data_IF_820576512430
#
_entry.id   IF_820576512430
#
_cell.length_a   1.000
_cell.length_b   1.000
_cell.length_c   1.000
_cell.angle_alpha   90.00
_cell.angle_beta   90.00
_cell.angle_gamma   90.00
#
_symmetry.space_group_name_H-M   'P 1'
#
loop_
_entity.id
_entity.type
_entity.pdbx_description
1 polymer ?
#
# COMPACT_ATOMS: atom_id res chain seq x y z
N UNK A 1 -7.20 9.33 -14.37
CA UNK A 1 -7.83 8.66 -15.69
C UNK A 1 -8.21 9.51 -16.64
N UNK A 2 -9.03 10.75 -16.69
CA UNK A 2 -9.54 11.36 -17.79
C UNK A 2 -9.20 11.46 -19.11
N UNK A 3 -7.65 11.34 -19.47
CA UNK A 3 -6.77 11.93 -20.41
C UNK A 3 -6.15 10.56 -21.31
N UNK A 4 -6.82 8.90 -20.37
CA UNK A 4 -6.32 7.93 -21.38
C UNK A 4 -7.62 7.48 -21.60
N UNK A 5 -8.48 7.81 -20.48
CA UNK A 5 -9.90 7.38 -21.45
C UNK A 5 -10.72 8.03 -22.56
N UNK A 6 -10.36 9.65 -22.69
CA UNK A 6 -10.47 10.28 -23.22
C UNK A 6 -9.75 10.80 -24.86
N UNK A 7 -10.00 10.17 -26.08
CA UNK A 7 -9.10 10.33 -27.04
C UNK A 7 -8.76 11.87 -27.28
N UNK A 8 -9.49 12.98 -27.28
CA UNK A 8 -10.32 14.16 -27.07
C UNK A 8 -8.78 14.97 -26.65
N UNK A 9 -8.46 14.26 -25.59
CA UNK A 9 -7.40 14.88 -24.34
C UNK A 9 -5.86 14.54 -24.93
N UNK A 10 -5.57 13.72 -25.57
CA UNK A 10 -4.32 13.12 -25.86
C UNK A 10 -3.57 14.11 -26.86
N UNK A 11 -3.78 14.81 -27.59
CA UNK A 11 -3.44 16.20 -28.06
C UNK A 11 -2.63 17.03 -26.94
N UNK A 12 -1.57 17.24 -26.81
CA UNK A 12 -0.91 17.44 -25.44
C UNK A 12 -1.59 18.96 -25.83
N UNK A 13 -1.78 19.91 -27.03
CA UNK A 13 -2.10 21.59 -27.07
C UNK A 13 -3.80 20.84 -26.48
N UNK A 14 -4.59 20.23 -26.87
CA UNK A 14 -6.07 20.46 -26.27
C UNK A 14 -5.82 19.90 -24.74
N UNK A 15 -5.26 19.41 -24.38
CA UNK A 15 -5.14 18.79 -22.96
C UNK A 15 -4.44 20.25 -22.24
N UNK A 16 -3.11 20.63 -22.29
CA UNK A 16 -2.91 21.96 -21.75
C UNK A 16 -4.01 22.91 -21.74
N UNK A 17 -5.02 23.47 -22.49
CA UNK A 17 -6.15 24.08 -22.41
C UNK A 17 -6.97 23.72 -21.72
N UNK A 18 -7.50 22.58 -21.79
CA UNK A 18 -8.52 21.58 -21.30
C UNK A 18 -8.68 22.31 -19.60
N UNK A 19 -9.65 22.12 -19.04
CA UNK A 19 -9.76 22.27 -17.42
C UNK A 19 -8.99 20.69 -16.78
N UNK A 20 -8.84 19.65 -17.38
CA UNK A 20 -8.22 18.24 -16.68
C UNK A 20 -6.90 18.93 -16.90
N UNK A 21 -6.31 19.23 -17.68
CA UNK A 21 -4.72 19.83 -18.39
C UNK A 21 -4.57 21.15 -17.09
N UNK A 22 -5.24 22.05 -16.86
CA UNK A 22 -4.78 23.32 -15.66
C UNK A 22 -4.59 22.38 -14.97
N UNK A 23 -6.19 21.69 -14.24
CA UNK A 23 -5.75 21.22 -12.58
C UNK A 23 -4.67 20.21 -12.53
N UNK A 24 -4.45 19.58 -13.80
CA UNK A 24 -2.79 18.73 -13.61
C UNK A 24 -1.95 19.31 -13.25
N UNK A 25 -1.68 20.44 -14.16
CA UNK A 25 -0.29 21.17 -14.23
C UNK A 25 -0.56 22.29 -12.68
N UNK A 26 -1.20 22.65 -12.22
CA UNK A 26 -1.38 22.82 -11.25
C UNK A 26 -0.89 22.60 -9.75
N UNK A 27 -2.01 21.17 -9.85
CA UNK A 27 -1.47 20.19 -8.96
C UNK A 27 0.28 19.71 -8.72
N UNK A 28 0.78 19.23 -10.19
CA UNK A 28 2.10 19.03 -10.11
C UNK A 28 2.82 20.28 -9.91
N UNK A 29 2.48 21.40 -10.05
CA UNK A 29 3.47 22.41 -9.30
C UNK A 29 3.67 22.65 -8.20
N UNK A 30 2.38 21.94 -6.91
CA UNK A 30 2.66 21.92 -5.65
C UNK A 30 2.98 20.88 -5.30
N UNK A 31 3.28 19.88 -5.44
CA UNK A 31 3.97 18.95 -5.50
C UNK A 31 5.49 19.03 -5.60
N UNK A 32 6.14 19.34 -6.94
CA UNK A 32 6.86 19.65 -7.21
C UNK A 32 7.94 21.03 -6.61
N UNK A 33 7.31 21.93 -6.05
CA UNK A 33 6.93 22.92 -5.11
C UNK A 33 7.58 22.61 -3.67
N UNK A 34 6.98 21.63 -3.15
CA UNK A 34 6.94 21.15 -1.83
C UNK A 34 8.46 20.33 -2.34
N UNK A 35 8.47 18.95 -2.55
CA UNK A 35 9.55 18.26 -2.95
C UNK A 35 11.30 19.42 -3.21
N UNK A 36 10.92 20.13 -3.71
CA UNK A 36 12.00 21.18 -4.05
C UNK A 36 12.14 21.98 -2.70
N UNK A 37 11.45 22.27 -2.28
CA UNK A 37 11.87 23.21 -0.54
C UNK A 37 12.46 21.53 0.06
N UNK A 38 12.56 20.46 0.21
CA UNK A 38 12.21 19.64 1.18
C UNK A 38 13.89 19.12 0.81
N UNK A 39 14.06 19.04 -0.25
CA UNK A 39 15.65 19.01 -0.98
C UNK A 39 16.26 20.35 -0.28
N UNK A 40 16.24 21.49 -0.68
CA UNK A 40 16.89 22.77 -0.38
C UNK A 40 17.27 22.69 1.76
N UNK A 41 15.84 22.08 1.85
CA UNK A 41 16.42 22.43 3.45
C UNK A 41 17.06 20.67 3.79
N UNK A 42 17.41 19.75 2.79
CA UNK A 42 17.75 18.65 3.18
C UNK A 42 19.75 18.68 3.05
N UNK A 43 19.49 19.97 1.16
CA UNK A 43 21.17 20.08 1.14
C UNK A 43 21.63 21.15 2.23
N UNK A 44 21.12 21.96 2.95
CA UNK A 44 21.40 23.24 3.74
C UNK A 44 21.83 22.26 5.37
N UNK A 45 20.51 21.16 5.77
CA UNK A 45 21.17 20.68 6.33
C UNK A 45 22.55 19.48 6.66
N UNK A 46 23.29 19.36 5.09
CA UNK A 46 23.89 18.70 5.08
C UNK A 46 25.27 18.96 4.80
N UNK A 47 25.21 20.49 4.54
CA UNK A 47 26.23 21.59 4.32
C UNK A 47 26.36 22.03 6.25
N UNK A 48 25.42 22.09 6.82
CA UNK A 48 25.85 22.39 8.36
C UNK A 48 26.39 21.30 9.37
N UNK A 49 26.07 20.15 8.77
CA UNK A 49 26.22 18.96 9.51
C UNK A 49 27.99 18.69 9.08
N UNK A 50 28.66 18.59 7.72
CA UNK A 50 29.38 18.76 7.31
C UNK A 50 29.37 16.95 7.44
N UNK A 51 30.71 16.09 7.50
CA UNK A 51 31.27 14.68 6.89
C UNK A 51 30.33 13.61 8.42
N UNK A 52 30.18 14.67 8.94
CA UNK A 52 29.43 13.73 10.40
C UNK A 52 27.76 13.30 10.29
N UNK A 53 27.34 13.52 8.99
CA UNK A 53 26.44 12.69 8.43
C UNK A 53 26.92 11.17 7.91
N UNK A 54 28.05 11.30 7.44
CA UNK A 54 28.22 10.06 6.41
C UNK A 54 28.71 8.77 7.52
N UNK A 55 28.68 9.19 9.02
CA UNK A 55 29.40 8.39 10.01
C UNK A 55 28.16 7.29 10.32
N UNK A 56 26.99 7.87 9.75
CA UNK A 56 25.69 7.09 10.20
C UNK A 56 25.35 5.92 9.84
N UNK A 57 25.18 4.50 10.27
CA UNK A 57 25.30 3.44 9.57
C UNK A 57 24.48 2.89 8.31
N UNK A 58 23.01 3.22 8.77
CA UNK A 58 21.95 3.40 8.21
C UNK A 58 21.64 5.04 7.61
N UNK A 59 21.59 5.41 6.36
CA UNK A 59 21.14 6.63 6.25
C UNK A 59 19.80 6.69 5.42
N UNK A 60 19.09 7.56 5.50
CA UNK A 60 17.69 7.92 4.69
C UNK A 60 17.72 8.38 3.47
N UNK A 61 16.93 7.36 2.42
CA UNK A 61 17.16 7.57 1.09
C UNK A 61 17.50 9.11 0.20
N UNK A 62 16.62 10.07 1.15
CA UNK A 62 17.23 11.54 1.02
C UNK A 62 18.55 11.68 1.21
N UNK A 63 18.89 10.93 2.60
CA UNK A 63 20.67 12.05 2.90
C UNK A 63 21.70 10.82 1.65
N UNK A 64 21.28 9.58 1.18
CA UNK A 64 21.76 9.08 0.06
C UNK A 64 22.02 9.68 -1.52
N UNK A 65 20.54 10.38 -1.54
CA UNK A 65 20.75 11.19 -2.94
C UNK A 65 21.06 12.11 -2.47
N UNK A 66 21.19 12.84 -1.81
CA UNK A 66 21.85 14.65 -1.34
C UNK A 66 23.10 14.26 -1.72
N UNK A 67 24.20 13.52 -0.73
CA UNK A 67 25.19 12.74 -1.02
C UNK A 67 25.93 12.65 -2.24
N UNK A 68 24.99 11.88 -3.06
CA UNK A 68 25.21 11.48 -4.04
C UNK A 68 25.22 12.68 -5.36
N UNK A 69 24.63 13.73 -5.11
CA UNK A 69 24.47 14.62 -5.87
C UNK A 69 25.44 16.17 -5.07
N UNK A 70 26.12 15.88 -3.91
CA UNK A 70 26.75 16.79 -3.82
C UNK A 70 28.26 16.40 -3.53
N UNK A 71 28.46 15.20 -3.79
CA UNK A 71 29.96 14.10 -4.12
C UNK A 71 30.89 13.62 -5.21
N UNK A 72 29.25 13.61 -5.84
CA UNK A 72 29.92 12.49 -6.59
C UNK A 72 29.48 13.40 -8.22
N UNK A 73 28.45 13.97 -7.89
CA UNK A 73 27.53 14.91 -8.83
C UNK A 73 27.04 13.71 -9.86
N UNK A 74 26.49 12.84 -9.80
CA UNK A 74 26.05 11.37 -10.78
C UNK A 74 24.81 11.83 -10.67
N UNK A 75 24.42 12.98 -9.59
CA UNK A 75 22.96 12.92 -10.13
C UNK A 75 22.23 14.15 -9.73
N UNK A 76 21.36 14.62 -10.81
CA UNK A 76 21.22 16.22 -11.42
C UNK A 76 19.77 16.58 -9.75
N UNK A 77 19.71 17.50 -9.34
CA UNK A 77 18.39 18.14 -8.75
C UNK A 77 17.27 17.75 -9.40
N UNK A 78 16.96 17.52 -10.73
CA UNK A 78 16.10 16.97 -10.76
C UNK A 78 15.77 15.61 -11.37
N UNK A 79 17.04 14.48 -11.73
CA UNK A 79 16.79 13.35 -10.81
C UNK A 79 16.60 12.91 -9.17
N UNK A 80 16.94 13.81 -8.28
CA UNK A 80 16.86 13.11 -6.86
C UNK A 80 14.78 13.97 -6.66
N UNK A 81 14.75 14.93 -7.38
CA UNK A 81 13.44 14.85 -7.43
C UNK A 81 12.40 14.43 -7.89
N UNK A 82 12.46 13.50 -8.85
CA UNK A 82 11.67 12.78 -9.45
C UNK A 82 11.90 11.13 -8.53
N UNK A 83 13.05 10.46 -8.19
CA UNK A 83 12.99 9.96 -7.29
C UNK A 83 12.40 9.59 -6.04
N UNK A 84 12.31 11.14 -5.59
CA UNK A 84 11.75 11.68 -3.96
C UNK A 84 10.12 11.71 -4.70
N UNK A 85 9.98 11.85 -5.02
CA UNK A 85 8.49 12.32 -6.02
C UNK A 85 7.99 10.54 -6.46
N UNK A 86 8.46 9.73 -6.73
CA UNK A 86 8.20 8.62 -7.16
C UNK A 86 8.05 7.69 -5.63
N UNK A 87 8.63 7.44 -4.85
CA UNK A 87 8.97 7.29 -2.92
C UNK A 87 7.34 7.84 -2.42
N UNK A 88 7.50 9.11 -2.53
CA UNK A 88 6.14 9.37 -1.94
C UNK A 88 4.96 9.08 -2.65
N UNK A 89 4.37 9.21 -3.90
CA UNK A 89 3.65 9.07 -4.29
C UNK A 89 3.24 7.43 -4.00
N UNK A 90 3.65 6.48 -4.44
CA UNK A 90 3.83 4.91 -4.21
C UNK A 90 3.67 4.55 -2.94
N UNK A 91 4.26 5.19 -2.07
CA UNK A 91 4.34 4.67 -0.34
C UNK A 91 3.19 5.63 0.11
N UNK A 92 2.77 6.72 -0.86
CA UNK A 92 1.45 6.41 0.33
C UNK A 92 -0.07 6.47 -0.10
N UNK A 93 -0.19 6.86 -1.05
CA UNK A 93 -1.82 6.45 -1.81
C UNK A 93 -2.15 4.51 -1.45
N UNK A 94 -0.77 4.13 -2.00
CA UNK A 94 -1.11 2.62 -1.97
C UNK A 94 -1.63 2.23 -0.62
N UNK A 95 -0.62 2.39 0.57
CA UNK A 95 -0.79 1.79 1.45
C UNK A 95 -1.95 2.94 2.01
N UNK A 96 -2.05 3.72 2.30
CA UNK A 96 -3.51 4.49 2.63
C UNK A 96 -4.84 3.63 2.14
N UNK A 97 -4.71 3.33 1.05
CA UNK A 97 -6.02 2.56 0.26
C UNK A 97 -6.07 0.86 0.95
N UNK A 98 -4.55 0.16 1.31
CA UNK A 98 -4.49 -1.28 1.94
C UNK A 98 -5.19 -1.08 3.04
N UNK A 99 -4.69 0.20 3.93
CA UNK A 99 -5.67 -0.15 5.60
C UNK A 99 -6.66 0.06 5.62
N UNK A 100 -7.04 0.82 4.48
CA UNK A 100 -8.55 1.36 4.62
C UNK A 100 -9.31 0.06 4.09
N UNK A 101 -9.39 -0.80 3.22
CA UNK A 101 -10.15 -2.12 3.03
C UNK A 101 -9.76 -3.01 4.09
N UNK A 102 -8.34 -3.30 4.58
CA UNK A 102 -8.26 -3.53 5.62
C UNK A 102 -9.12 -3.38 7.00
N UNK A 103 -9.07 -2.41 7.47
CA UNK A 103 -9.89 -1.98 8.38
C UNK A 103 -11.21 -2.27 8.06
N UNK A 104 -12.01 -1.91 6.54
CA UNK A 104 -13.25 -2.16 6.52
C UNK A 104 -13.47 -3.46 6.75
N UNK A 105 -12.64 -4.77 6.21
CA UNK A 105 -12.84 -5.98 6.21
C UNK A 105 -12.55 -6.77 7.65
N UNK A 106 -12.18 -6.19 8.37
CA UNK A 106 -11.95 -6.34 10.03
C UNK A 106 -13.02 -5.87 10.65
N UNK A 107 -13.63 -4.67 10.38
CA UNK A 107 -15.27 -4.33 10.81
C UNK A 107 -16.43 -4.87 10.91
N UNK A 108 -16.27 -5.59 9.70
CA UNK A 108 -17.20 -6.59 9.15
C UNK A 108 -17.14 -8.09 10.07
N UNK A 109 -15.69 -8.49 10.54
CA UNK A 109 -15.80 -9.73 11.14
C UNK A 109 -14.87 -9.55 12.44
N UNK A 110 -15.83 -9.83 13.55
CA UNK A 110 -15.82 -9.56 14.50
C UNK A 110 -15.24 -10.86 15.27
N UNK A 111 -14.69 -11.93 15.19
CA UNK A 111 -13.90 -13.08 15.25
C UNK A 111 -12.33 -12.72 14.87
N UNK A 112 -12.41 -12.33 13.43
CA UNK A 112 -11.29 -11.87 13.11
C UNK A 112 -10.31 -11.05 13.78
N UNK A 113 -10.81 -10.10 13.55
CA UNK A 113 -10.78 -8.96 14.91
C UNK A 113 -10.41 -9.23 16.14
N UNK A 114 -11.05 -10.34 16.83
CA UNK A 114 -11.07 -10.94 18.50
C UNK A 114 -9.50 -11.58 18.53
N UNK A 115 -9.29 -12.90 16.98
CA UNK A 115 -7.66 -13.17 16.83
C UNK A 115 -6.84 -12.14 16.70
N UNK A 116 -6.91 -10.94 16.11
CA UNK A 116 -6.24 -10.09 16.05
C UNK A 116 -5.56 -9.40 17.94
N UNK A 117 -6.22 -9.53 18.17
CA UNK A 117 -6.58 -8.72 19.59
C UNK A 117 -5.65 -9.59 20.45
N UNK A 118 -6.18 -11.04 19.85
CA UNK A 118 -5.58 -12.06 20.60
C UNK A 118 -4.28 -11.96 20.65
N UNK A 119 -3.70 -11.83 19.38
CA UNK A 119 -2.13 -11.75 19.12
C UNK A 119 -1.92 -10.79 19.58
N UNK A 120 -1.89 -9.35 19.44
CA UNK A 120 -1.56 -7.75 20.16
C UNK A 120 -1.58 -8.25 21.09
N UNK A 121 -2.33 -8.64 21.63
CA UNK A 121 -1.77 -8.24 23.79
C UNK A 121 -0.89 -9.70 23.55
N UNK A 122 -1.04 -10.59 22.99
CA UNK A 122 0.13 -11.83 23.39
C UNK A 122 1.42 -11.10 23.26
N UNK A 123 1.82 -10.72 22.29
CA UNK A 123 3.19 -9.68 21.04
C UNK A 123 3.72 -9.09 22.41
N UNK A 124 2.61 -7.79 22.04
CA UNK A 124 2.93 -6.48 22.70
C UNK A 124 2.33 -6.28 24.28
N UNK A 125 1.51 -7.21 24.59
CA UNK A 125 1.25 -6.52 25.64
C UNK A 125 0.35 -5.83 25.96
N UNK A 126 -0.45 -5.36 27.39
CA UNK A 126 -1.14 -4.48 27.46
C UNK A 126 -1.57 -3.31 27.07
N UNK A 127 -0.26 -2.63 27.72
CA UNK A 127 -0.12 -1.16 27.49
C UNK A 127 0.26 -0.56 26.39
N UNK A 128 -0.78 0.04 25.89
CA UNK A 128 -0.72 0.83 24.64
C UNK A 128 -0.08 1.63 24.38
N UNK A 129 0.96 2.03 25.17
CA UNK A 129 2.12 3.37 24.77
C UNK A 129 3.47 2.78 25.09
N UNK A 130 3.61 0.96 25.23
CA UNK A 130 4.59 0.71 24.75
C UNK A 130 5.08 1.34 23.20
N UNK A 131 6.32 1.59 22.53
CA UNK A 131 6.04 2.01 21.34
C UNK A 131 6.48 0.40 20.40
N UNK A 132 6.38 0.26 19.07
CA UNK A 132 6.08 -1.28 18.97
C UNK A 132 7.65 -1.16 17.84
N UNK A 133 8.86 -2.41 18.09
CA UNK A 133 9.74 -2.55 17.41
C UNK A 133 9.68 -3.24 16.27
N UNK A 134 10.57 -2.90 15.28
CA UNK A 134 10.56 -4.54 14.30
C UNK A 134 10.17 -5.87 14.58
N UNK A 135 10.92 -5.73 15.54
CA UNK A 135 11.39 -7.58 15.66
C UNK A 135 9.81 -7.63 16.06
N UNK A 136 9.25 -6.82 17.04
CA UNK A 136 7.59 -7.03 17.13
C UNK A 136 6.36 -7.08 16.08
N UNK A 137 6.65 -6.68 15.31
CA UNK A 137 6.43 -6.73 14.08
C UNK A 137 6.46 -7.91 12.81
N UNK A 138 7.77 -8.28 13.07
CA UNK A 138 7.87 -9.47 12.63
C UNK A 138 7.34 -11.14 13.39
N UNK A 139 6.86 -10.74 14.53
CA UNK A 139 6.30 -11.90 15.08
C UNK A 139 4.34 -11.51 15.13
N UNK A 140 3.92 -10.53 14.62
CA UNK A 140 2.72 -10.78 14.03
C UNK A 140 2.21 -10.97 13.05
N UNK A 141 2.07 -12.27 12.85
CA UNK A 141 2.14 -13.68 11.50
C UNK A 141 0.58 -13.47 11.44
N UNK A 142 -0.33 -13.48 12.20
CA UNK A 142 -1.70 -13.25 12.10
C UNK A 142 -2.37 -11.87 11.08
N UNK A 143 -2.03 -10.83 11.89
CA UNK A 143 -1.83 -9.82 11.16
C UNK A 143 -1.28 -9.56 9.81
N UNK A 144 -0.23 -10.19 9.27
CA UNK A 144 0.12 -10.61 8.04
C UNK A 144 -0.78 -11.18 7.37
N UNK A 145 -1.18 -12.62 7.55
CA UNK A 145 -2.10 -13.18 7.06
C UNK A 145 -4.03 -12.47 7.07
N UNK A 146 -4.33 -11.70 7.54
CA UNK A 146 -4.87 -10.86 7.26
C UNK A 146 -4.56 -9.98 6.42
N UNK A 147 -3.75 -8.58 6.40
CA UNK A 147 -3.38 -7.88 5.44
C UNK A 147 -3.41 -8.93 4.23
N UNK A 148 -2.87 -9.27 4.04
CA UNK A 148 -2.68 -9.97 2.17
C UNK A 148 -4.01 -10.85 1.83
N UNK A 149 -4.91 -11.64 2.64
CA UNK A 149 -6.10 -11.78 2.34
C UNK A 149 -6.91 -10.75 2.45
N UNK A 150 -6.47 -9.08 2.58
CA UNK A 150 -6.91 -8.20 2.68
C UNK A 150 -7.34 -7.66 1.13
N UNK A 151 -5.59 -7.89 1.15
CA UNK A 151 -4.84 -7.65 -0.38
C UNK A 151 -5.31 -8.32 -1.44
N UNK A 152 -5.62 -9.62 -1.18
CA UNK A 152 -6.55 -10.70 -2.42
C UNK A 152 -7.63 -10.32 -2.20
N UNK A 153 -8.34 -10.12 -1.50
CA UNK A 153 -9.68 -9.33 -2.40
C UNK A 153 -9.85 -8.37 -2.68
N UNK A 154 -9.56 -7.15 -2.17
CA UNK A 154 -8.86 -5.84 -2.65
C UNK A 154 -7.85 -5.60 -3.12
N UNK A 155 -7.11 -5.99 -4.06
CA UNK A 155 -5.80 -5.85 -4.79
C UNK A 155 -5.33 -4.05 -5.15
N UNK A 156 -5.36 -3.58 -4.31
CA UNK A 156 -4.67 -2.04 -4.30
C UNK A 156 -4.16 -2.22 -5.81
N UNK A 157 -3.39 -2.43 -6.09
CA UNK A 157 -3.07 -2.80 -7.49
C UNK A 157 -3.35 -3.44 -8.77
N UNK A 158 -4.89 -3.37 -9.18
CA UNK A 158 -5.41 -4.44 -9.59
C UNK A 158 -4.38 -4.85 -11.34
N UNK A 159 -3.67 -3.85 -11.77
CA UNK A 159 -3.13 -4.38 -13.35
C UNK A 159 -1.66 -3.77 -13.49
N UNK A 160 -1.34 -4.46 -13.88
CA UNK A 160 0.28 -4.38 -14.25
C UNK A 160 0.41 -4.45 -15.50
N UNK A 161 1.54 -3.14 -16.19
CA UNK A 161 1.39 -2.97 -17.75
C UNK A 161 3.14 -3.65 -17.94
N UNK A 162 3.61 -4.12 -19.02
CA UNK A 162 4.60 -4.64 -19.49
C UNK A 162 4.87 -4.61 -21.36
N UNK A 163 5.86 -3.83 -21.29
CA UNK A 163 6.08 -3.42 -23.07
C UNK A 163 7.01 -4.82 -23.29
N UNK A 164 6.73 -5.55 -24.57
CA UNK A 164 7.12 -6.71 -25.12
C UNK A 164 8.43 -5.42 -26.12
N UNK A 165 10.22 -5.73 -26.07
CA UNK A 165 10.91 -5.43 -26.96
C UNK A 165 11.27 -5.94 -27.90
N UNK A 166 11.35 -7.40 -27.84
CA UNK A 166 11.54 -8.56 -28.72
C UNK A 166 11.00 -9.30 -28.98
N UNK A 167 10.61 -9.80 -29.71
CA UNK A 167 9.76 -11.11 -30.16
C UNK A 167 9.74 -12.20 -29.07
N UNK A 168 8.43 -12.91 -28.55
CA UNK A 168 9.27 -13.74 -27.21
C UNK A 168 8.03 -14.98 -27.77
N UNK A 169 8.19 -15.95 -27.05
CA UNK A 169 7.53 -16.82 -27.23
C UNK A 169 6.64 -17.30 -25.55
N UNK A 170 5.20 -17.06 -25.61
CA UNK A 170 4.87 -17.62 -24.69
C UNK A 170 3.51 -18.75 -24.92
N UNK A 171 3.98 -19.79 -24.10
CA UNK A 171 2.83 -20.43 -24.12
C UNK A 171 2.84 -21.55 -25.59
N UNK A 172 3.46 -21.48 -26.54
CA UNK A 172 3.61 -22.13 -27.81
C UNK A 172 3.07 -20.69 -28.64
N UNK A 173 3.06 -19.26 -28.38
CA UNK A 173 2.21 -18.50 -29.19
C UNK A 173 3.51 -17.48 -29.08
N UNK A 174 4.09 -17.01 -30.68
CA UNK A 174 5.01 -15.49 -30.85
C UNK A 174 4.02 -14.57 -30.74
N UNK A 175 4.50 -13.74 -29.57
CA UNK A 175 4.34 -12.12 -29.27
C UNK A 175 5.23 -11.93 -29.81
N UNK A 176 4.47 -10.44 -30.78
CA UNK A 176 5.65 -9.68 -31.61
C UNK A 176 5.93 -8.80 -30.65
N UNK A 177 7.34 -7.96 -31.07
CA UNK A 177 7.71 -7.10 -30.39
C UNK A 177 7.07 -5.59 -30.88
N UNK A 178 6.70 -4.69 -29.65
CA UNK A 178 6.15 -3.68 -29.51
C UNK A 178 4.57 -3.98 -29.02
N UNK A 179 4.46 -5.39 -28.63
CA UNK A 179 3.28 -5.62 -27.66
C UNK A 179 2.94 -5.03 -26.65
N UNK A 180 1.92 -4.92 -25.80
CA UNK A 180 1.97 -4.51 -23.85
C UNK A 180 1.35 -5.88 -23.60
N UNK A 181 1.51 -5.98 -22.72
CA UNK A 181 0.56 -6.96 -21.70
C UNK A 181 0.16 -6.29 -20.37
N UNK A 182 -1.04 -6.88 -20.34
CA UNK A 182 -1.31 -6.38 -19.06
C UNK A 182 -1.80 -7.70 -18.01
N UNK A 183 -0.87 -7.62 -16.85
CA UNK A 183 -1.03 -8.55 -15.79
C UNK A 183 -2.52 -8.08 -14.95
N UNK A 184 -3.85 -8.84 -14.76
CA UNK A 184 -5.22 -8.66 -14.17
C UNK A 184 -4.60 -9.49 -12.97
N UNK A 185 -4.32 -8.47 -11.80
CA UNK A 185 -3.89 -9.49 -10.31
C UNK A 185 -5.23 -9.49 -9.81
N UNK A 186 -6.05 -8.48 -9.76
CA UNK A 186 -7.53 -8.93 -9.11
C UNK A 186 -8.11 -9.92 -9.62
N UNK A 187 -8.14 -10.31 -10.99
CA UNK A 187 -9.00 -12.00 -10.98
C UNK A 187 -8.15 -12.80 -11.00
N UNK A 188 -6.60 -12.85 -11.45
CA UNK A 188 -6.08 -14.12 -10.85
C UNK A 188 -6.17 -13.93 -9.26
N UNK A 189 -5.87 -13.13 -8.69
CA UNK A 189 -6.39 -13.63 -6.86
C UNK A 189 -7.94 -13.87 -6.38
N UNK A 190 -8.39 -14.39 -7.80
CA UNK A 190 -9.94 -14.63 -7.67
C UNK A 190 -10.31 -16.27 -8.16
N UNK A 191 -9.17 -16.57 -8.90
CA UNK A 191 -9.06 -17.81 -9.73
C UNK A 191 -9.45 -19.15 -8.60
N UNK A 192 -10.77 -19.70 -8.44
CA UNK A 192 -11.29 -20.33 -8.03
C UNK A 192 -10.69 -22.05 -7.38
N UNK A 193 -9.54 -22.20 -8.71
CA UNK A 193 -8.73 -23.14 -8.67
C UNK A 193 -7.66 -23.18 -7.78
N UNK A 194 -6.95 -21.80 -7.47
CA UNK A 194 -6.49 -21.35 -6.52
C UNK A 194 -7.08 -20.80 -5.23
N UNK A 195 -8.19 -20.15 -5.00
CA UNK A 195 -8.81 -19.89 -4.02
C UNK A 195 -9.97 -20.13 -3.65
N UNK A 196 -10.61 -21.13 -3.28
CA UNK A 196 -11.85 -22.43 -3.50
C UNK A 196 -12.65 -21.14 -2.61
N UNK A 197 -14.04 -20.14 -2.90
CA UNK A 197 -14.68 -19.68 -2.16
C UNK A 197 -13.72 -18.11 -2.26
N UNK A 198 -13.59 -17.44 -3.44
CA UNK A 198 -12.61 -16.57 -3.69
C UNK A 198 -13.29 -15.14 -3.04
N UNK A 199 -14.66 -15.00 -2.78
CA UNK A 199 -15.12 -13.59 -2.20
C UNK A 199 -15.50 -13.58 -0.77
N UNK A 200 -14.92 -14.79 0.07
CA UNK A 200 -14.92 -15.40 0.96
C UNK A 200 -13.67 -14.84 2.06
N UNK A 201 -14.09 -13.96 3.21
CA UNK A 201 -12.67 -12.82 3.58
C UNK A 201 -11.89 -14.37 4.83
N UNK A 202 -10.96 -14.40 4.54
CA UNK A 202 -10.24 -15.96 4.98
C UNK A 202 -8.80 -15.85 5.13
N UNK A 203 -8.51 -15.09 6.25
CA UNK A 203 -7.08 -14.98 7.16
C UNK A 203 -6.29 -16.37 6.60
N UNK A 204 -7.06 -17.27 7.05
CA UNK A 204 -6.47 -18.84 7.15
C UNK A 204 -5.29 -19.28 5.85
N UNK A 205 -5.86 -18.65 4.42
CA UNK A 205 -5.38 -18.83 3.43
C UNK A 205 -4.12 -18.68 3.40
N UNK A 206 -3.87 -17.47 4.50
CA UNK A 206 -2.15 -17.11 4.17
C UNK A 206 -1.72 -17.59 5.87
N UNK A 207 -2.04 -18.63 6.32
CA UNK A 207 -1.60 -19.46 7.77
C UNK A 207 0.24 -19.85 7.09
N UNK A 208 1.01 -19.75 8.02
CA UNK A 208 2.49 -20.85 7.43
C UNK A 208 2.23 -21.76 6.83
N UNK A 209 1.46 -22.57 7.25
CA UNK A 209 0.68 -24.20 6.34
C UNK A 209 0.08 -24.30 5.47
N UNK A 210 -0.69 -23.15 5.04
CA UNK A 210 -1.76 -22.89 4.14
C UNK A 210 -1.08 -21.98 2.95
N UNK A 211 0.12 -21.42 3.29
CA UNK A 211 0.51 -20.14 1.79
C UNK A 211 1.60 -21.13 0.59
N UNK A 212 1.84 -22.01 1.75
CA UNK A 212 2.94 -23.49 0.72
C UNK A 212 2.46 -23.97 -0.22
N UNK A 213 0.45 -23.99 -0.14
CA UNK A 213 -0.10 -24.43 -1.33
C UNK A 213 -0.46 -23.46 -2.61
N UNK A 214 0.02 -22.01 -2.01
CA UNK A 214 -0.50 -21.17 -2.94
C UNK A 214 0.64 -21.07 -4.11
N UNK A 215 0.31 -21.25 -5.23
CA UNK A 215 1.11 -21.64 -6.44
C UNK A 215 1.96 -20.34 -6.71
N UNK A 216 3.59 -20.48 -6.95
CA UNK A 216 4.00 -19.25 -6.69
C UNK A 216 3.84 -18.30 -7.39
N UNK A 217 3.11 -18.24 -8.12
CA UNK A 217 2.63 -16.89 -8.72
C UNK A 217 0.70 -17.14 -8.98
N UNK A 218 0.46 -17.31 -7.65
CA UNK A 218 -1.18 -17.33 -7.70
C UNK A 218 -1.12 -16.44 -6.94
N UNK A 219 -0.51 -15.48 -5.95
CA UNK A 219 -0.71 -14.23 -5.26
C UNK A 219 0.65 -13.54 -5.26
N UNK A 220 0.56 -12.23 -6.61
CA UNK A 220 1.29 -11.21 -6.80
C UNK A 220 0.87 -9.96 -6.42
N UNK A 221 0.38 -9.48 -4.73
CA UNK A 221 -0.31 -8.26 -4.51
C UNK A 221 1.16 -6.88 -5.04
N UNK A 222 1.94 -7.62 -5.10
CA UNK A 222 3.44 -6.50 -4.66
C UNK A 222 4.03 -6.42 -6.37
N UNK A 223 3.07 -7.48 -7.27
CA UNK A 223 3.67 -8.19 -8.50
C UNK A 223 5.35 -9.16 -8.61
N UNK A 224 5.29 -9.58 -9.14
CA UNK A 224 6.50 -10.63 -9.00
C UNK A 224 7.92 -10.04 -10.45
N UNK A 225 8.83 -10.83 -10.03
CA UNK A 225 10.01 -11.12 -10.72
C UNK A 225 10.96 -9.89 -10.41
N UNK A 226 12.14 -9.33 -11.59
CA UNK A 226 12.91 -8.28 -11.52
C UNK A 226 12.25 -6.83 -11.06
N UNK A 227 11.03 -7.03 -11.55
CA UNK A 227 10.51 -5.23 -11.57
C UNK A 227 9.14 -5.44 -10.89
N UNK A 228 8.94 -6.17 -9.80
CA UNK A 228 8.43 -6.31 -8.43
C UNK A 228 8.87 -5.15 -7.68
N UNK A 229 7.48 -4.65 -6.70
CA UNK A 229 7.59 -3.30 -5.99
C UNK A 229 8.63 -3.97 -4.61
N UNK A 230 9.47 -2.98 -4.99
CA UNK A 230 10.94 -2.42 -4.24
C UNK A 230 10.44 -2.52 -2.80
N UNK A 231 9.24 -1.89 -1.95
CA UNK A 231 8.70 -1.22 -1.17
C UNK A 231 8.25 -2.64 -0.35
N UNK A 232 8.22 -3.48 -0.67
CA UNK A 232 7.44 -4.45 -0.18
C UNK A 232 7.28 -4.64 1.09
N UNK A 233 8.21 -4.70 1.14
CA UNK A 233 8.81 -5.32 3.28
C UNK A 233 8.56 -4.33 3.71
N UNK A 234 8.85 -2.78 3.12
CA UNK A 234 8.48 -1.72 4.07
C UNK A 234 7.54 -1.59 3.99
N UNK A 235 6.08 -1.33 3.06
CA UNK A 235 4.79 -1.43 2.99
C UNK A 235 4.09 -2.32 3.84
N UNK A 236 4.34 -3.54 3.97
CA UNK A 236 4.28 -4.56 5.19
C UNK A 236 4.77 -4.03 6.64
N UNK A 237 5.68 -3.50 7.11
CA UNK A 237 5.82 -2.80 8.02
C UNK A 237 5.23 -1.75 8.98
N UNK A 238 4.97 -0.91 7.85
CA UNK A 238 4.43 0.32 7.73
C UNK A 238 2.27 0.17 7.99
N UNK A 239 2.02 -0.84 7.47
CA UNK A 239 0.69 -1.51 7.69
C UNK A 239 0.68 -2.02 8.71
N UNK A 240 1.44 -3.05 9.25
CA UNK A 240 1.82 -3.73 10.89
C UNK A 240 1.46 -2.69 12.05
N UNK A 241 2.36 -1.32 11.61
CA UNK A 241 2.75 -0.76 12.50
C UNK A 241 1.82 0.50 12.94
N UNK A 242 0.73 1.06 11.69
CA UNK A 242 -0.30 1.66 11.88
C UNK A 242 -1.54 0.89 12.28
N UNK A 243 -1.97 -1.06 11.74
CA UNK A 243 -3.08 -1.55 12.03
C UNK A 243 -2.94 -1.55 13.74
N UNK A 244 -1.81 -1.74 14.07
CA UNK A 244 -1.33 -2.66 15.18
C UNK A 244 -1.87 -1.26 16.07
N UNK A 245 -1.00 -0.29 15.98
CA UNK A 245 -1.63 1.07 16.94
C UNK A 245 -3.19 1.30 17.03
N UNK A 246 -3.84 1.09 15.86
CA UNK A 246 -4.92 1.68 15.91
C UNK A 246 -6.39 0.56 17.07
N UNK A 247 -5.49 -1.11 16.54
CA UNK A 247 -6.77 -2.28 17.01
C UNK A 247 -6.32 -2.54 18.60
N UNK A 248 -4.55 -1.87 18.93
CA UNK A 248 -4.86 -1.66 20.36
C UNK A 248 -5.67 -0.98 21.07
N UNK A 249 -5.77 -0.23 20.57
CA UNK A 249 -6.67 1.12 21.23
C UNK A 249 -8.51 0.78 20.77
N UNK A 250 -8.47 0.62 20.13
CA UNK A 250 -9.80 0.53 19.53
C UNK A 250 -10.32 -1.05 19.13
N UNK A 251 -11.92 -1.21 19.23
CA UNK A 251 -13.01 -2.06 19.01
C UNK A 251 -13.30 -1.33 17.64
N UNK A 252 -13.55 -1.99 16.42
CA UNK A 252 -13.98 -1.38 15.15
C UNK A 252 -15.07 -2.05 14.34
N UNK A 253 -16.13 -0.85 14.17
CA UNK A 253 -17.43 -1.67 12.76
C UNK A 253 -17.25 -0.52 11.86
N UNK A 254 -17.20 -1.59 10.84
CA UNK A 254 -17.84 -1.00 9.22
C UNK A 254 -19.41 -0.91 9.22
N UNK A 255 -19.99 0.49 8.71
CA UNK A 255 -21.37 0.51 9.65
C UNK A 255 -22.04 0.73 7.70
N UNK A 256 -21.09 0.41 7.03
CA UNK A 256 -21.59 0.22 5.04
C UNK A 256 -21.06 -1.29 4.72
N UNK A 257 -22.75 -2.43 4.27
CA UNK A 257 -22.30 -3.43 3.70
C UNK A 257 -21.07 -3.72 2.16
N UNK A 258 -20.87 -4.69 2.14
CA UNK A 258 -19.90 -4.45 1.09
C UNK A 258 -20.44 -4.27 -0.60
N UNK A 259 -22.17 -4.21 -0.72
CA UNK A 259 -22.92 -3.86 -1.59
C UNK A 259 -22.61 -2.51 -1.80
N UNK A 260 -22.62 -1.88 -0.89
CA UNK A 260 -22.58 -0.22 -0.96
C UNK A 260 -21.02 0.46 -1.33
N UNK A 261 -20.09 -0.58 -0.67
CA UNK A 261 -18.95 0.24 -1.04
C UNK A 261 -17.96 -0.30 -1.91
N UNK A 262 -18.20 -0.29 -3.16
CA UNK A 262 -17.79 -0.98 -4.55
C UNK A 262 -16.43 -0.38 -4.87
N UNK A 263 -15.78 -1.78 -5.26
CA UNK A 263 -14.34 -1.06 -5.52
C UNK A 263 -13.80 -0.51 -6.93
N UNK A 264 -13.95 0.91 -6.74
CA UNK A 264 -13.95 1.83 -8.35
C UNK A 264 -12.10 1.53 -8.90
N UNK A 265 -12.15 1.25 -10.14
CA UNK A 265 -10.34 1.27 -10.38
C UNK A 265 -10.18 2.46 -10.44
N UNK A 266 -9.16 2.87 -10.42
CA UNK A 266 -8.56 4.39 -10.78
C UNK A 266 -6.74 3.83 -10.68
N UNK A 267 -5.67 4.17 -10.38
CA UNK A 267 -4.35 4.03 -11.03
C UNK A 267 -4.36 2.91 -9.42
N UNK A 268 -5.28 3.07 -8.21
CA UNK A 268 -4.94 2.02 -7.38
C UNK A 268 -6.77 1.76 -7.22
N UNK A 269 -7.08 0.29 -6.58
CA UNK A 269 -8.69 -0.13 -6.22
C UNK A 269 -9.09 0.73 -5.22
N UNK A 270 -9.91 2.05 -5.43
CA UNK A 270 -10.26 2.86 -4.42
C UNK A 270 -11.90 2.24 -3.94
N UNK A 271 -12.13 3.06 -2.88
CA UNK A 271 -13.73 2.74 -2.48
C UNK A 271 -14.40 3.49 -3.43
N UNK A 272 -15.74 3.29 -3.85
CA UNK A 272 -16.91 4.39 -4.72
C UNK A 272 -17.27 5.25 -3.75
N UNK A 273 -17.53 5.14 -2.69
CA UNK A 273 -17.77 6.02 -1.43
C UNK A 273 -17.06 5.88 -0.30
N UNK A 274 -16.93 7.28 0.59
CA UNK A 274 -16.02 7.13 1.63
C UNK A 274 -16.65 5.92 2.59
N UNK A 275 -15.55 5.07 3.09
CA UNK A 275 -15.71 4.39 4.07
C UNK A 275 -16.17 4.49 5.35
N UNK A 276 -17.24 4.34 5.71
CA UNK A 276 -17.77 4.56 7.42
C UNK A 276 -17.57 3.30 8.08
N UNK A 277 -16.21 3.89 9.38
CA UNK A 277 -16.15 2.83 10.56
C UNK A 277 -16.12 3.86 11.82
N UNK A 278 -16.78 2.91 12.47
CA UNK A 278 -16.97 3.40 14.10
C UNK A 278 -15.96 2.71 14.83
N UNK A 279 -15.44 3.58 15.76
CA UNK A 279 -14.46 2.92 16.49
C UNK A 279 -14.85 3.30 17.92
N UNK A 280 -14.16 2.16 18.78
CA UNK A 280 -14.75 2.12 20.26
C UNK A 280 -13.62 1.89 21.35
N UNK A 281 -13.06 2.32 22.39
CA UNK A 281 -12.20 1.87 23.13
C UNK A 281 -12.14 0.34 23.94
N UNK A 282 -11.21 0.09 23.53
CA UNK A 282 -11.15 -1.57 23.70
C UNK A 282 -10.58 -1.25 25.38
N UNK A 283 -10.36 -0.26 25.72
CA UNK A 283 -10.12 -0.01 27.79
C UNK A 283 -11.44 0.03 27.90
N UNK A 284 -12.68 0.72 27.91
CA UNK A 284 -13.84 0.88 28.08
C UNK A 284 -14.66 -0.16 28.43
N UNK A 285 -14.15 -1.10 27.56
CA UNK A 285 -15.00 -2.79 27.92
C UNK A 285 -14.69 -3.25 29.09
N UNK A 286 -13.54 -2.80 29.87
CA UNK A 286 -13.52 -3.97 31.08
C UNK A 286 -13.53 -3.14 32.32
N UNK A 287 -14.35 -1.54 31.82
CA UNK A 287 -14.66 -1.10 33.27
C UNK A 287 -16.02 -1.44 33.52
N UNK A 288 -17.01 -1.56 32.26
CA UNK A 288 -18.35 -1.85 32.09
C UNK A 288 -18.52 -2.60 31.63
N UNK A 289 -18.45 -3.71 32.71
CA UNK A 289 -18.46 -4.93 32.56
C UNK A 289 -20.20 -5.73 31.85
N UNK A 290 -20.45 -6.33 31.22
CA UNK A 290 -21.55 -7.31 30.72
C UNK A 290 -22.63 -6.38 30.64
N UNK A 291 -22.83 -5.65 30.16
CA UNK A 291 -24.06 -4.55 30.38
C UNK A 291 -24.24 -4.29 29.53
N UNK A 292 -24.36 -4.15 28.17
CA UNK A 292 -24.54 -3.90 26.67
C UNK A 292 -23.91 -4.75 25.52
N UNK A 293 -23.74 -6.07 25.40
CA UNK A 293 -22.85 -6.74 24.31
C UNK A 293 -24.44 -7.02 23.27
N UNK A 294 -25.64 -6.03 23.25
CA UNK A 294 -26.55 -6.37 22.20
C UNK A 294 -26.19 -4.63 21.44
N UNK A 295 -25.74 -3.53 22.04
CA UNK A 295 -25.70 -2.31 21.54
C UNK A 295 -24.45 -2.35 20.69
N UNK A 296 -24.57 -3.29 19.36
CA UNK A 296 -23.34 -2.90 18.44
C UNK A 296 -24.30 -3.00 16.82
#
# INVERSE_FOLDING_TARGET
MARICNVWLWPDFIFRHSKTGKDCFYHLKIFQDLTTTVIQDKKSQYLKKGEESAKRKRKALMDMLVERHMKFQDLTEEDIREEINTFIMEGHDTIAVSIIWTLFLIGHHPDIQAKLHEELDRILGKDVEVPVSVDDLNNLVYMECVIKESNRIYTVVPVYGRQVYEDINICGYTVPKGSSFFTLSYYLHRDESVFPDPEKFDPDRFSPENAIKIPEYGFIPFSAGPRNCIGKVFAMLEMKTILSYILRKFVIKSLDGKDKVLPEMNVTLNNSIPVRIRFRCRQQDKLEGDLNTNEF
#
